data_IF_844425720886
#
_entry.id   IF_844425720886
#
_cell.length_a   1.000
_cell.length_b   1.000
_cell.length_c   1.000
_cell.angle_alpha   90.00
_cell.angle_beta   90.00
_cell.angle_gamma   90.00
#
_symmetry.space_group_name_H-M   'P 1'
#
loop_
_entity.id
_entity.type
_entity.pdbx_description
1 polymer ?
#
# COMPACT_ATOMS: atom_id res chain seq x y z
N UNK A 1 9.44 6.18 -4.06
CA UNK A 1 9.08 4.77 -3.17
C UNK A 1 9.14 3.89 -4.46
N UNK A 2 9.77 2.72 -3.42
CA UNK A 2 10.40 1.85 -4.35
C UNK A 2 9.73 0.23 -3.85
N UNK A 3 9.63 -0.90 -4.95
CA UNK A 3 8.86 -2.20 -4.73
C UNK A 3 9.74 -3.18 -4.77
N UNK A 4 9.68 -3.87 -4.15
CA UNK A 4 11.18 -4.63 -3.86
C UNK A 4 11.32 -6.63 -3.36
N UNK A 5 10.20 -7.14 -3.03
CA UNK A 5 9.98 -8.26 -3.11
C UNK A 5 9.23 -9.22 -4.01
N UNK A 6 9.28 -8.80 -5.15
CA UNK A 6 8.36 -9.49 -6.05
C UNK A 6 8.60 -10.20 -7.74
N UNK A 7 8.34 -11.46 -7.80
CA UNK A 7 8.97 -12.37 -8.62
C UNK A 7 7.96 -11.85 -9.76
N UNK A 8 6.55 -11.25 -9.75
CA UNK A 8 5.83 -10.96 -10.65
C UNK A 8 4.50 -9.98 -10.41
N UNK A 9 3.89 -10.93 -9.47
CA UNK A 9 2.57 -10.27 -8.65
C UNK A 9 2.29 -10.80 -7.28
N UNK A 10 3.25 -11.63 -6.72
CA UNK A 10 3.15 -12.56 -5.24
C UNK A 10 4.38 -12.58 -4.48
N UNK A 11 4.13 -12.03 -3.27
CA UNK A 11 4.61 -11.98 -2.44
C UNK A 11 5.33 -13.36 -1.62
N UNK A 12 6.87 -13.47 -1.61
CA UNK A 12 7.71 -14.79 -1.64
C UNK A 12 8.13 -14.83 -0.16
N UNK A 13 8.78 -13.83 0.23
CA UNK A 13 9.50 -13.98 1.25
C UNK A 13 9.68 -12.26 1.97
N UNK A 14 10.34 -12.47 2.86
CA UNK A 14 10.30 -11.23 3.87
C UNK A 14 11.48 -10.03 3.04
N UNK A 15 12.66 -11.11 2.53
CA UNK A 15 13.72 -10.22 2.36
C UNK A 15 13.42 -10.11 0.59
N UNK A 16 14.44 -8.82 0.49
CA UNK A 16 14.50 -8.79 -0.93
C UNK A 16 14.90 -10.07 -1.85
N UNK A 17 13.96 -9.77 -2.62
CA UNK A 17 14.53 -10.36 -3.93
C UNK A 17 15.61 -9.92 -4.74
N UNK A 18 16.36 -11.13 -5.45
CA UNK A 18 18.23 -11.75 -6.34
C UNK A 18 17.52 -10.59 -6.96
N UNK A 19 17.15 -9.18 -7.50
CA UNK A 19 17.09 -8.24 -7.99
C UNK A 19 17.73 -7.29 -7.20
N UNK A 20 17.86 -6.97 -6.05
CA UNK A 20 17.78 -6.37 -5.20
C UNK A 20 19.17 -6.54 -4.16
N UNK A 21 19.62 -8.08 -4.05
CA UNK A 21 20.39 -8.55 -3.44
C UNK A 21 22.03 -8.40 -4.10
N UNK A 22 23.06 -7.49 -3.54
CA UNK A 22 24.50 -8.13 -4.30
C UNK A 22 24.49 -9.39 -4.05
N UNK A 23 25.36 -9.76 -5.34
CA UNK A 23 26.11 -10.77 -5.37
C UNK A 23 27.19 -11.17 -4.81
N UNK A 24 27.61 -10.31 -4.24
CA UNK A 24 29.21 -10.41 -3.75
C UNK A 24 28.84 -10.28 -2.09
N UNK A 25 27.87 -9.67 -1.51
CA UNK A 25 27.36 -9.12 -0.24
C UNK A 25 26.17 -9.21 -0.11
N UNK A 26 25.19 -10.15 0.32
CA UNK A 26 23.77 -10.23 0.09
C UNK A 26 23.24 -9.54 0.99
N UNK A 27 24.20 -9.14 2.72
CA UNK A 27 23.83 -8.45 3.77
C UNK A 27 24.34 -6.67 3.22
N UNK A 28 24.37 -6.46 2.27
CA UNK A 28 24.64 -5.44 1.47
C UNK A 28 23.40 -4.32 0.98
N UNK A 29 22.53 -5.46 0.29
CA UNK A 29 21.14 -5.31 -0.31
C UNK A 29 20.47 -3.78 -0.50
N UNK A 30 19.37 -4.00 0.08
CA UNK A 30 18.45 -2.77 -0.08
C UNK A 30 19.08 -1.75 1.00
N UNK A 31 19.91 -1.88 2.12
CA UNK A 31 20.39 -0.78 2.75
C UNK A 31 21.21 -0.35 1.73
N UNK A 32 21.98 -0.61 1.16
CA UNK A 32 22.80 0.30 0.19
C UNK A 32 21.99 1.28 -0.60
N UNK A 33 21.13 0.85 -1.09
CA UNK A 33 19.74 1.49 -1.49
C UNK A 33 19.35 3.00 -0.83
N UNK A 34 19.21 2.73 0.92
CA UNK A 34 18.93 3.65 1.41
C UNK A 34 20.14 4.32 1.97
N UNK A 35 21.37 3.91 2.01
CA UNK A 35 22.71 4.41 2.38
C UNK A 35 23.37 5.65 1.09
N UNK A 36 22.66 5.07 0.04
CA UNK A 36 22.99 6.14 -1.08
C UNK A 36 21.88 6.89 -1.11
N UNK A 37 20.61 6.67 -1.01
CA UNK A 37 19.69 8.12 -0.88
C UNK A 37 19.82 8.78 0.28
N UNK A 38 20.40 8.86 1.41
CA UNK A 38 20.74 9.19 2.68
C UNK A 38 21.81 10.19 2.16
N UNK A 39 23.11 9.45 2.22
CA UNK A 39 24.41 9.95 2.55
C UNK A 39 24.74 11.02 1.27
N UNK A 40 24.30 9.98 -0.04
CA UNK A 40 24.81 11.18 -1.23
C UNK A 40 23.71 11.79 -1.77
N UNK A 41 22.80 11.84 -1.53
CA UNK A 41 21.68 12.41 -2.20
C UNK A 41 21.31 13.29 -0.76
N UNK A 42 20.94 13.19 0.00
CA UNK A 42 20.80 13.99 1.48
C UNK A 42 19.37 13.76 1.37
N UNK A 43 18.77 12.78 1.16
CA UNK A 43 16.75 12.66 1.69
C UNK A 43 16.90 12.32 2.86
N UNK A 44 16.25 12.97 3.46
CA UNK A 44 15.81 12.55 4.77
C UNK A 44 15.20 11.29 5.18
N UNK A 45 14.08 10.95 4.04
CA UNK A 45 12.99 9.92 4.43
C UNK A 45 13.28 8.79 3.43
N UNK A 46 13.30 7.34 3.41
CA UNK A 46 13.21 6.72 2.38
C UNK A 46 11.61 5.62 2.89
N UNK A 47 10.78 5.70 2.00
CA UNK A 47 9.41 5.25 2.10
C UNK A 47 9.45 3.52 0.90
N UNK A 48 9.24 2.68 1.69
CA UNK A 48 8.46 1.50 0.63
C UNK A 48 7.10 1.17 0.90
N UNK A 49 6.68 0.66 -0.52
CA UNK A 49 5.52 -0.12 -1.05
C UNK A 49 5.06 -1.08 -1.01
N UNK A 50 4.04 -1.26 -0.37
CA UNK A 50 3.71 -3.14 -0.68
C UNK A 50 1.97 -2.54 -0.18
N UNK A 51 1.49 -4.30 -0.81
CA UNK A 51 0.04 -3.76 -0.69
C UNK A 51 -0.51 -4.57 0.64
N UNK A 52 -1.44 -4.22 0.94
CA UNK A 52 -1.99 -4.85 2.67
C UNK A 52 -1.77 -6.30 2.61
N UNK A 53 -1.89 -7.17 1.84
CA UNK A 53 -1.92 -8.47 1.51
C UNK A 53 -0.18 -9.31 1.38
N UNK A 54 0.43 -8.45 0.73
CA UNK A 54 1.65 -8.39 1.41
C UNK A 54 1.90 -8.05 -0.40
N UNK A 55 1.37 -8.06 -1.13
CA UNK A 55 1.58 -7.74 -2.52
C UNK A 55 0.35 -8.06 -3.41
N UNK A 56 0.18 -7.47 -4.37
CA UNK A 56 -1.21 -7.52 -5.41
C UNK A 56 -2.06 -9.03 -5.16
N UNK A 57 -0.71 -9.79 -5.14
CA UNK A 57 -1.59 -11.32 -5.33
C UNK A 57 -1.52 -12.24 -4.19
N UNK A 58 -1.09 -11.44 -3.06
CA UNK A 58 -0.93 -11.70 -1.64
C UNK A 58 0.77 -12.61 -1.13
N UNK A 59 0.29 -13.27 -0.06
CA UNK A 59 1.79 -14.19 0.20
C UNK A 59 1.43 -15.32 -0.80
N UNK A 60 2.16 -15.96 -0.89
CA UNK A 60 1.93 -16.99 -1.47
C UNK A 60 2.24 -18.51 -0.42
N UNK A 61 0.85 -19.41 -0.34
CA UNK A 61 0.93 -20.51 0.40
C UNK A 61 1.75 -21.68 -0.06
N UNK A 62 2.21 -22.20 0.92
CA UNK A 62 3.16 -23.28 0.73
C UNK A 62 4.74 -22.82 0.31
N UNK A 63 5.14 -21.80 0.23
CA UNK A 63 6.58 -21.30 0.31
C UNK A 63 6.88 -20.90 1.62
N UNK A 64 8.59 -22.13 1.22
CA UNK A 64 9.39 -22.02 2.48
C UNK A 64 9.87 -21.11 3.66
N UNK A 65 9.55 -21.16 4.66
CA UNK A 65 9.68 -19.80 5.15
C UNK A 65 8.92 -19.29 5.37
N UNK A 66 7.40 -19.50 4.88
CA UNK A 66 6.54 -18.73 4.97
C UNK A 66 4.96 -19.27 5.36
N UNK A 67 5.30 -20.21 6.05
CA UNK A 67 4.43 -21.58 6.50
C UNK A 67 3.67 -21.02 7.71
N UNK A 68 4.38 -19.98 8.48
CA UNK A 68 4.37 -20.08 9.78
C UNK A 68 3.06 -18.65 9.78
N UNK A 69 2.55 -18.27 8.55
CA UNK A 69 1.80 -16.85 8.50
C UNK A 69 0.41 -17.09 7.79
N UNK A 70 0.05 -18.68 7.70
CA UNK A 70 -0.74 -19.50 7.22
C UNK A 70 -1.82 -18.98 6.41
N UNK A 71 -0.85 -18.47 5.27
CA UNK A 71 -1.46 -17.99 4.32
C UNK A 71 -2.25 -19.07 3.22
N UNK A 72 -3.21 -18.64 3.05
CA UNK A 72 -4.32 -19.53 1.76
C UNK A 72 -4.81 -18.57 0.66
N UNK A 73 -5.14 -19.76 -0.24
CA UNK A 73 -5.89 -18.84 -1.41
C UNK A 73 -7.21 -18.42 -1.30
N UNK A 74 -7.58 -16.94 -1.42
CA UNK A 74 -8.95 -16.58 -1.32
C UNK A 74 -9.41 -15.81 -2.28
N UNK A 75 -10.82 -15.68 -2.34
CA UNK A 75 -11.12 -14.90 -3.96
C UNK A 75 -12.22 -14.10 -3.46
N UNK A 76 -11.93 -12.48 -3.84
CA UNK A 76 -12.56 -11.57 -4.07
C UNK A 76 -13.88 -12.07 -4.48
N UNK A 77 -15.39 -11.55 -3.74
CA UNK A 77 -16.17 -11.75 -4.06
C UNK A 77 -17.37 -10.71 -3.75
N UNK A 78 -17.68 -10.41 -4.42
CA UNK A 78 -18.81 -9.15 -4.94
C UNK A 78 -19.88 -9.40 -5.41
N UNK A 79 -20.62 -8.36 -5.05
CA UNK A 79 -22.17 -8.46 -4.75
C UNK A 79 -22.36 -8.63 -6.31
N UNK A 80 -23.83 -8.89 -7.00
CA UNK A 80 -24.24 -9.13 -8.15
C UNK A 80 -24.53 -7.58 -8.87
N UNK A 81 -25.14 -6.81 -7.85
CA UNK A 81 -25.06 -4.73 -8.47
C UNK A 81 -23.51 -4.22 -8.55
N UNK A 82 -22.65 -5.12 -7.29
CA UNK A 82 -21.12 -4.44 -8.01
C UNK A 82 -21.24 -5.11 -9.57
N UNK A 83 -20.86 -6.25 -9.76
CA UNK A 83 -20.78 -6.80 -10.51
C UNK A 83 -21.69 -6.10 -12.44
N UNK A 84 -22.65 -5.52 -11.87
CA UNK A 84 -23.65 -5.00 -12.88
C UNK A 84 -23.05 -3.42 -13.31
N UNK A 85 -22.50 -2.76 -12.28
CA UNK A 85 -21.96 -1.50 -12.56
C UNK A 85 -20.45 -1.16 -12.69
N UNK A 86 -19.66 -2.61 -12.32
CA UNK A 86 -18.15 -2.44 -12.56
C UNK A 86 -18.08 -4.24 -13.37
N UNK A 87 -18.56 -4.08 -14.38
CA UNK A 87 -18.36 -5.85 -15.02
C UNK A 87 -16.55 -6.51 -15.47
N UNK A 88 -15.90 -5.07 -14.91
CA UNK A 88 -14.40 -5.94 -15.23
C UNK A 88 -14.31 -6.89 -13.78
N UNK A 89 -14.88 -7.16 -12.90
CA UNK A 89 -14.44 -7.79 -11.78
C UNK A 89 -14.81 -9.81 -12.36
N UNK A 90 -15.45 -9.50 -13.21
CA UNK A 90 -15.47 -10.60 -14.18
C UNK A 90 -14.53 -11.17 -14.58
N UNK A 91 -13.38 -10.37 -14.97
CA UNK A 91 -12.06 -10.69 -15.98
C UNK A 91 -10.79 -10.22 -14.88
N UNK A 92 -11.61 -9.27 -13.32
CA UNK A 92 -10.18 -8.60 -12.69
C UNK A 92 -9.22 -10.01 -12.46
N UNK A 93 -7.98 -9.95 -12.08
CA UNK A 93 -7.13 -11.04 -12.29
C UNK A 93 -7.04 -11.47 -10.63
N UNK A 94 -7.35 -10.65 -9.68
CA UNK A 94 -7.69 -11.34 -7.84
C UNK A 94 -8.73 -12.14 -7.90
N UNK A 95 -9.64 -11.33 -8.61
CA UNK A 95 -11.13 -12.45 -8.64
C UNK A 95 -11.12 -13.93 -9.35
N UNK A 96 -10.47 -13.72 -10.59
CA UNK A 96 -10.11 -15.00 -11.02
C UNK A 96 -9.09 -15.74 -10.48
N UNK A 97 -7.78 -15.33 -10.43
CA UNK A 97 -7.01 -16.62 -9.94
C UNK A 97 -6.52 -16.31 -8.44
N UNK A 98 -7.43 -15.68 -7.40
CA UNK A 98 -7.33 -15.55 -5.80
C UNK A 98 -6.50 -14.79 -5.63
N UNK A 99 -6.20 -14.41 -4.09
CA UNK A 99 -4.77 -13.89 -4.19
C UNK A 99 -4.36 -14.55 -2.60
N UNK A 100 -3.31 -14.97 -2.14
CA UNK A 100 -2.92 -15.38 -0.87
C UNK A 100 -2.79 -14.63 0.35
N UNK A 101 -4.10 -14.37 0.96
CA UNK A 101 -4.34 -14.22 2.24
C UNK A 101 -3.89 -14.52 3.77
N UNK A 102 -3.27 -14.12 3.98
CA UNK A 102 -2.73 -14.42 5.36
C UNK A 102 -3.43 -14.64 6.30
N UNK A 103 -3.14 -15.69 7.16
CA UNK A 103 -4.50 -15.95 8.79
C UNK A 103 -4.66 -14.26 9.37
N UNK A 104 -5.73 -13.76 9.40
CA UNK A 104 -5.85 -12.86 10.54
C UNK A 104 -5.46 -12.83 12.01
N UNK A 105 -4.89 -14.40 12.64
CA UNK A 105 -4.16 -14.22 13.74
C UNK A 105 -2.58 -14.56 13.56
N UNK A 106 -2.17 -14.47 12.36
CA UNK A 106 -0.79 -14.16 11.92
C UNK A 106 -0.24 -13.02 11.55
N UNK A 107 -1.28 -12.08 10.89
CA UNK A 107 -1.21 -10.64 10.20
C UNK A 107 -0.15 -9.49 11.00
N UNK A 108 -0.31 -9.89 11.96
CA UNK A 108 0.81 -9.03 13.28
C UNK A 108 2.09 -9.41 12.89
N UNK A 109 2.42 -10.82 12.81
CA UNK A 109 3.68 -11.39 12.82
C UNK A 109 4.38 -10.57 11.29
N UNK A 110 3.37 -11.50 10.35
CA UNK A 110 3.76 -11.10 9.42
C UNK A 110 4.31 -9.89 8.64
N UNK A 111 3.83 -8.80 9.18
CA UNK A 111 3.83 -7.08 9.12
C UNK A 111 5.02 -6.65 9.85
N UNK A 112 4.88 -7.25 11.09
CA UNK A 112 5.97 -7.06 12.24
C UNK A 112 7.54 -7.58 11.76
N UNK A 113 7.58 -8.61 11.09
CA UNK A 113 8.60 -9.01 10.71
C UNK A 113 9.37 -8.44 9.32
N UNK A 114 8.43 -8.43 9.02
CA UNK A 114 8.28 -7.26 7.37
C UNK A 114 8.67 -5.90 7.83
N UNK A 115 8.20 -5.72 8.47
CA UNK A 115 8.30 -4.18 8.97
C UNK A 115 9.55 -3.68 9.81
N UNK A 116 10.38 -4.53 10.63
CA UNK A 116 11.05 -4.46 11.41
C UNK A 116 12.55 -5.15 10.05
N UNK A 117 12.55 -5.67 9.41
CA UNK A 117 13.71 -6.25 8.37
C UNK A 117 13.74 -4.63 7.59
N UNK A 118 12.57 -4.17 7.07
CA UNK A 118 12.55 -2.67 6.50
C UNK A 118 13.64 -1.66 7.20
N UNK A 119 13.11 -1.57 8.85
CA UNK A 119 13.43 -0.53 9.80
C UNK A 119 14.86 -0.78 9.57
N UNK A 120 15.50 -2.42 10.02
CA UNK A 120 16.69 -2.38 10.10
C UNK A 120 17.73 -2.18 9.04
N UNK A 121 17.14 -1.92 7.58
CA UNK A 121 17.89 -1.51 6.70
C UNK A 121 17.80 0.20 6.15
N UNK A 122 17.21 0.84 7.40
CA UNK A 122 17.44 2.28 7.52
C UNK A 122 15.93 2.50 6.77
N UNK A 123 15.21 2.27 6.22
CA UNK A 123 13.53 2.49 5.65
C UNK A 123 12.71 3.18 7.08
N UNK A 124 12.42 4.22 6.63
CA UNK A 124 11.43 5.15 7.53
C UNK A 124 10.02 4.55 8.02
N UNK A 125 9.74 4.25 6.61
CA UNK A 125 8.23 4.31 6.76
C UNK A 125 7.89 3.16 5.46
N UNK A 126 6.35 3.40 5.49
CA UNK A 126 5.57 2.35 4.11
C UNK A 126 4.48 2.77 3.17
N UNK A 127 4.39 2.82 2.36
CA UNK A 127 3.04 3.06 1.26
C UNK A 127 1.80 1.48 1.25
N UNK A 128 1.03 1.64 1.93
CA UNK A 128 0.14 0.51 2.02
C UNK A 128 -0.80 0.37 1.45
N UNK A 129 -0.83 0.10 -0.03
CA UNK A 129 -2.09 -0.47 -0.89
C UNK A 129 -3.38 -1.31 -1.02
N UNK A 130 -4.05 -1.77 -1.73
CA UNK A 130 -5.16 -2.33 -1.75
C UNK A 130 -5.98 -2.41 -0.89
N UNK A 131 -6.09 -1.83 0.60
CA UNK A 131 -6.61 -2.23 1.21
C UNK A 131 -8.09 -2.32 1.62
N UNK A 132 -8.86 -2.09 0.87
CA UNK A 132 -10.42 -1.93 0.37
C UNK A 132 -10.70 -3.66 0.15
N UNK A 133 -9.60 -4.28 -0.58
CA UNK A 133 -9.45 -5.89 -0.99
C UNK A 133 -10.45 -6.50 0.14
N UNK A 134 -9.74 -6.08 0.98
CA UNK A 134 -10.87 -6.99 2.49
C UNK A 134 -12.16 -7.02 2.68
N UNK A 135 -12.79 -6.02 2.04
CA UNK A 135 -14.42 -6.11 1.97
C UNK A 135 -15.22 -7.64 1.13
N UNK A 136 -14.02 -8.11 0.45
CA UNK A 136 -14.29 -8.60 -0.83
C UNK A 136 -14.04 -10.22 -0.07
N UNK A 137 -12.90 -10.46 0.78
CA UNK A 137 -12.99 -11.65 1.54
C UNK A 137 -12.86 -11.88 3.28
N UNK A 138 -14.10 -11.39 3.40
CA UNK A 138 -14.57 -11.49 4.83
C UNK A 138 -14.77 -12.76 5.36
N UNK A 139 -15.49 -13.40 4.29
CA UNK A 139 -16.27 -15.11 4.09
C UNK A 139 -15.84 -15.77 4.95
N UNK A 140 -16.19 -16.50 6.03
CA UNK A 140 -15.48 -17.58 6.88
C UNK A 140 -14.63 -17.15 8.07
N UNK A 141 -14.11 -14.90 7.79
CA UNK A 141 -13.51 -15.27 8.68
C UNK A 141 -14.13 -14.16 9.57
N UNK A 142 -15.54 -14.17 9.92
CA UNK A 142 -16.27 -13.19 11.01
C UNK A 142 -17.12 -11.71 10.11
N UNK A 143 -16.56 -12.03 8.64
CA UNK A 143 -17.40 -10.93 7.94
C UNK A 143 -16.64 -10.14 7.42
N UNK A 144 -16.49 -8.82 6.61
CA UNK A 144 -15.72 -7.37 6.30
C UNK A 144 -15.41 -6.54 7.53
N UNK A 145 -16.24 -6.59 8.32
CA UNK A 145 -15.58 -5.92 9.25
C UNK A 145 -14.74 -6.06 10.40
N UNK A 146 -14.93 -7.51 10.66
CA UNK A 146 -13.97 -8.16 11.75
C UNK A 146 -12.21 -8.69 11.00
N UNK A 147 -12.26 -9.12 9.59
CA UNK A 147 -11.31 -9.00 9.11
C UNK A 147 -10.72 -7.85 8.56
N UNK A 148 -11.32 -6.71 8.72
CA UNK A 148 -10.49 -5.42 8.20
C UNK A 148 -10.05 -4.92 9.39
N UNK A 149 -11.04 -5.09 10.53
CA UNK A 149 -10.45 -4.68 12.63
C UNK A 149 -9.20 -5.61 12.71
N UNK A 150 -9.01 -6.91 12.04
CA UNK A 150 -7.69 -7.28 12.75
C UNK A 150 -6.80 -7.26 11.51
N UNK A 151 -6.93 -6.77 10.56
CA UNK A 151 -5.43 -6.46 9.37
C UNK A 151 -4.98 -5.25 9.38
N UNK A 152 -6.42 -4.34 9.96
CA UNK A 152 -5.16 -2.34 9.96
C UNK A 152 -5.11 -3.03 11.52
N UNK A 153 -5.71 -3.17 13.08
CA UNK A 153 -4.90 -3.32 14.35
C UNK A 153 -3.50 -3.73 14.53
N UNK A 154 -2.96 -4.82 13.24
CA UNK A 154 -2.22 -5.71 13.53
C UNK A 154 -0.93 -4.25 12.55
N UNK A 155 -1.62 -3.66 11.57
CA UNK A 155 -0.93 -2.86 10.60
C UNK A 155 -0.30 -1.88 11.36
N UNK A 156 -1.75 -0.95 12.03
CA UNK A 156 -1.30 0.59 13.10
C UNK A 156 0.28 -0.26 13.86
N UNK A 157 -0.14 -1.40 14.97
CA UNK A 157 0.62 -2.14 15.43
C UNK A 157 1.98 -2.40 14.80
N UNK A 158 2.12 -2.96 13.64
CA UNK A 158 3.52 -3.16 13.30
C UNK A 158 4.13 -1.64 12.85
N UNK A 159 3.29 -0.58 12.48
CA UNK A 159 3.65 0.55 12.08
C UNK A 159 4.50 1.26 13.07
N UNK A 160 3.82 1.34 14.45
CA UNK A 160 3.93 1.99 15.41
C UNK A 160 4.98 1.44 16.22
N UNK A 161 5.62 -0.04 15.85
CA UNK A 161 6.77 -0.21 16.53
C UNK A 161 7.32 -0.34 16.10
N UNK A 162 8.34 -0.33 14.32
CA UNK A 162 8.82 -0.17 13.71
C UNK A 162 9.88 1.23 12.83
N UNK A 163 8.81 2.03 12.90
CA UNK A 163 9.00 3.23 12.40
C UNK A 163 8.89 4.68 13.50
N UNK A 164 9.92 4.87 13.95
CA UNK A 164 9.73 5.73 14.78
C UNK A 164 8.88 7.14 14.58
N UNK A 165 9.18 7.72 13.15
CA UNK A 165 8.05 8.95 13.05
C UNK A 165 6.25 8.10 12.68
N UNK A 166 6.18 7.20 13.30
CA UNK A 166 4.75 6.17 12.95
C UNK A 166 4.49 6.19 10.82
N UNK A 167 5.36 5.97 10.12
CA UNK A 167 5.92 5.97 8.82
C UNK A 167 4.78 4.82 8.13
N UNK A 168 3.45 5.91 7.85
CA UNK A 168 2.70 5.33 6.86
C UNK A 168 2.08 6.15 6.17
N UNK A 169 1.61 5.94 4.51
CA UNK A 169 1.03 6.53 3.92
C UNK A 169 -0.35 5.33 3.82
N UNK A 170 -1.62 5.44 3.77
CA UNK A 170 -2.90 4.75 3.57
C UNK A 170 -2.98 5.11 2.40
N UNK A 171 -3.44 3.78 1.47
CA UNK A 171 -4.16 3.70 -0.28
C UNK A 171 -5.02 2.92 -0.44
N UNK A 172 -5.99 3.43 -1.15
CA UNK A 172 -6.96 2.73 -1.67
C UNK A 172 -7.51 1.89 -0.46
N UNK A 173 -7.87 2.84 0.52
CA UNK A 173 -8.25 2.58 1.82
C UNK A 173 -9.89 3.36 2.25
N UNK A 174 -10.12 3.56 1.48
CA UNK A 174 -11.59 4.71 1.04
C UNK A 174 -13.01 4.22 1.76
N UNK A 175 -13.24 2.69 2.15
CA UNK A 175 -14.44 1.86 2.43
C UNK A 175 -14.47 2.14 3.88
N UNK A 176 -15.64 1.61 4.22
CA UNK A 176 -16.19 2.66 6.06
C UNK A 176 -15.62 1.93 6.57
N UNK A 177 -15.10 0.56 6.50
CA UNK A 177 -14.35 -0.27 7.49
C UNK A 177 -13.00 0.23 7.72
N UNK A 178 -12.31 0.43 6.74
CA UNK A 178 -10.95 0.77 6.83
C UNK A 178 -10.47 2.27 7.40
N UNK A 179 -11.42 3.10 7.10
CA UNK A 179 -11.83 4.47 7.65
C UNK A 179 -11.94 4.14 9.09
N UNK A 180 -12.99 3.66 9.88
CA UNK A 180 -13.83 3.59 10.72
C UNK A 180 -12.42 2.71 11.75
N UNK A 181 -11.65 1.83 11.22
CA UNK A 181 -10.49 0.87 11.87
C UNK A 181 -8.87 1.56 11.63
N UNK A 182 -8.96 2.52 10.96
CA UNK A 182 -8.19 3.55 11.08
C UNK A 182 -7.86 4.41 12.46
N UNK A 183 -6.82 4.44 13.13
CA UNK A 183 -6.58 4.54 13.95
C UNK A 183 -5.05 5.63 14.11
N UNK A 184 -3.99 5.12 13.85
CA UNK A 184 -2.84 5.65 13.59
C UNK A 184 -2.57 6.11 12.67
N UNK A 185 -3.22 5.94 11.39
CA UNK A 185 -2.55 6.00 9.97
C UNK A 185 -2.91 7.94 9.77
N UNK A 186 -1.72 8.67 9.85
CA UNK A 186 -2.09 9.86 9.52
C UNK A 186 -2.59 10.56 8.12
N UNK A 187 -1.64 9.91 7.17
CA UNK A 187 -1.73 9.61 5.91
C UNK A 187 -2.42 9.08 4.99
N UNK A 188 -3.66 9.45 4.53
CA UNK A 188 -4.09 9.25 3.60
C UNK A 188 -4.41 9.44 1.96
N UNK A 189 -4.10 8.63 1.27
CA UNK A 189 -4.44 9.25 -0.76
C UNK A 189 -6.02 9.14 -0.73
N UNK A 190 -6.11 10.64 -1.37
CA UNK A 190 -7.53 10.87 -1.61
C UNK A 190 -7.99 10.71 -2.58
N UNK A 191 -7.49 10.09 -3.38
CA UNK A 191 -7.60 9.99 -4.42
C UNK A 191 -7.68 8.27 -5.48
N UNK A 192 -7.88 7.98 -7.21
CA UNK A 192 -7.48 7.12 -8.26
C UNK A 192 -5.86 7.38 -7.89
N UNK A 193 -5.14 6.56 -8.88
CA UNK A 193 -4.09 7.14 -9.39
C UNK A 193 -4.08 7.92 -10.20
N UNK A 194 -3.09 8.86 -10.74
CA UNK A 194 -2.65 9.94 -11.93
C UNK A 194 -2.29 9.04 -12.65
N UNK A 195 -3.23 9.67 -14.30
CA UNK A 195 -3.22 9.01 -15.35
C UNK A 195 -2.66 9.83 -16.00
N UNK A 196 -1.07 10.07 -16.11
CA UNK A 196 -0.16 11.24 -17.15
C UNK A 196 -0.64 10.92 -18.82
N UNK A 197 -0.88 10.43 -19.29
CA UNK A 197 -0.98 9.89 -20.55
C UNK A 197 -2.64 10.16 -21.11
N UNK A 198 -3.63 10.21 -19.85
CA UNK A 198 -4.91 10.09 -20.48
C UNK A 198 -5.36 12.22 -20.08
N UNK A 199 -5.89 13.00 -20.99
CA UNK A 199 -5.77 13.89 -21.28
C UNK A 199 -7.33 14.93 -19.99
N UNK A 200 -8.39 13.76 -20.15
CA UNK A 200 -9.66 13.32 -19.19
C UNK A 200 -9.35 13.54 -17.89
N UNK A 201 -8.50 12.77 -17.81
CA UNK A 201 -8.07 12.22 -16.05
C UNK A 201 -7.93 13.49 -15.82
N UNK A 202 -7.22 14.44 -15.80
CA UNK A 202 -6.18 15.29 -15.08
C UNK A 202 -7.45 16.33 -14.26
N UNK A 203 -8.49 17.05 -15.06
CA UNK A 203 -9.32 17.92 -14.12
C UNK A 203 -10.52 16.91 -13.32
N UNK A 204 -10.67 15.85 -13.42
CA UNK A 204 -11.44 14.42 -12.73
C UNK A 204 -10.52 14.13 -11.67
N UNK A 205 -9.09 14.09 -11.64
CA UNK A 205 -8.47 13.55 -10.56
C UNK A 205 -8.01 14.66 -9.64
N UNK A 206 -8.17 16.15 -9.98
CA UNK A 206 -8.25 17.20 -9.00
C UNK A 206 -9.34 17.70 -8.94
N UNK A 207 -10.56 17.56 -9.37
CA UNK A 207 -11.38 17.20 -8.90
C UNK A 207 -12.37 16.49 -7.70
N UNK A 208 -11.75 15.06 -8.11
CA UNK A 208 -12.16 13.88 -7.15
C UNK A 208 -11.08 14.04 -5.43
N UNK A 209 -10.20 14.46 -5.82
CA UNK A 209 -9.39 14.48 -4.98
C UNK A 209 -9.58 15.68 -4.18
N UNK A 210 -9.82 16.92 -4.66
CA UNK A 210 -10.38 17.91 -3.79
C UNK A 210 -11.50 17.44 -3.19
N UNK A 211 -12.91 17.29 -3.77
CA UNK A 211 -14.27 16.57 -2.58
C UNK A 211 -13.73 15.84 -1.99
N UNK A 212 -13.03 14.86 -2.01
CA UNK A 212 -12.54 13.61 -0.74
C UNK A 212 -11.81 14.39 0.13
N UNK A 213 -11.24 15.35 -0.06
CA UNK A 213 -10.40 15.88 1.16
C UNK A 213 -11.09 16.87 1.82
N UNK A 214 -12.36 17.46 1.63
CA UNK A 214 -13.52 18.17 2.24
C UNK A 214 -13.82 16.95 3.92
N UNK A 215 -13.95 15.48 3.73
CA UNK A 215 -14.30 14.53 4.51
C UNK A 215 -13.06 14.07 5.23
N UNK A 216 -11.88 13.46 4.58
CA UNK A 216 -10.86 13.06 4.57
C UNK A 216 -10.11 14.37 5.87
N UNK A 217 -10.08 15.23 5.30
CA UNK A 217 -9.17 16.36 5.69
C UNK A 217 -9.66 16.76 7.18
N UNK A 218 -10.42 15.79 7.50
CA UNK A 218 -11.30 16.58 9.31
C UNK A 218 -10.52 15.51 10.19
N UNK A 219 -10.13 14.50 9.64
CA UNK A 219 -9.22 12.97 10.79
C UNK A 219 -8.32 12.78 10.18
N UNK A 220 -7.95 12.76 8.83
CA UNK A 220 -6.57 12.49 8.22
C UNK A 220 -5.94 13.42 7.00
N UNK A 221 -4.72 13.33 7.08
CA UNK A 221 -3.69 14.44 5.82
C UNK A 221 -4.42 14.09 4.64
N UNK A 222 -5.22 14.62 3.76
CA UNK A 222 -5.26 13.75 2.29
C UNK A 222 -4.07 14.14 1.33
N UNK A 223 -3.16 13.07 0.91
CA UNK A 223 -2.45 12.99 -0.26
C UNK A 223 -3.19 13.09 -1.49
N UNK A 224 -2.37 14.16 -2.35
CA UNK A 224 -3.29 14.29 -3.18
C UNK A 224 -2.59 13.15 -4.80
N UNK A 225 -1.63 12.10 -4.38
CA UNK A 225 -1.39 11.59 -5.33
C UNK A 225 0.29 12.32 -6.07
N UNK A 226 1.02 11.80 -6.64
CA UNK A 226 2.18 12.26 -7.22
C UNK A 226 1.95 13.01 -8.77
N UNK A 227 2.57 13.80 -9.20
CA UNK A 227 2.30 14.53 -10.57
C UNK A 227 3.93 14.74 -11.19
N UNK A 228 3.58 14.49 -12.44
CA UNK A 228 5.16 14.45 -13.24
C UNK A 228 5.59 15.81 -13.22
N UNK A 229 6.77 16.83 -12.80
CA UNK A 229 7.10 17.67 -12.83
C UNK A 229 7.14 18.03 -14.48
N UNK A 230 7.74 17.36 -15.05
CA UNK A 230 7.83 17.50 -16.56
C UNK A 230 6.84 16.88 -17.54
N UNK A 231 5.88 18.03 -17.65
CA UNK A 231 4.77 17.44 -18.04
C UNK A 231 3.94 19.09 -18.94
N UNK A 232 2.80 18.29 -19.96
CA UNK A 232 2.66 19.80 -20.26
C UNK A 232 1.40 20.41 -19.35
N UNK A 233 1.26 19.71 -18.54
CA UNK A 233 0.11 19.94 -17.57
C UNK A 233 0.71 20.47 -16.45
N UNK A 234 2.00 20.11 -15.90
CA UNK A 234 3.08 20.29 -14.60
C UNK A 234 2.38 21.39 -13.59
N UNK A 235 2.29 22.64 -14.24
CA UNK A 235 2.07 23.76 -13.55
C UNK A 235 0.50 23.91 -12.83
N UNK A 236 -0.55 22.98 -13.77
CA UNK A 236 -2.03 23.04 -13.37
C UNK A 236 -1.74 21.79 -11.82
N UNK A 237 -0.93 20.77 -11.82
CA UNK A 237 -1.22 20.12 -11.05
C UNK A 237 -0.17 20.58 -9.39
N UNK A 238 1.02 21.15 -10.11
CA UNK A 238 1.49 21.24 -9.04
C UNK A 238 1.22 22.43 -8.19
N UNK A 239 0.74 23.55 -9.02
CA UNK A 239 -0.33 24.54 -7.79
C UNK A 239 -1.53 23.71 -7.36
N UNK A 240 -2.04 23.04 -7.73
CA UNK A 240 -3.01 22.29 -6.95
C UNK A 240 -2.77 21.40 -6.06
N UNK A 241 -1.47 20.77 -5.95
CA UNK A 241 -1.03 20.28 -4.31
C UNK A 241 -0.51 21.10 -3.49
N UNK A 242 0.13 23.02 -4.10
CA UNK A 242 0.67 23.44 -3.22
C UNK A 242 -0.85 24.16 -2.36
N UNK A 243 -1.94 24.40 -3.38
CA UNK A 243 -3.00 25.07 -2.11
C UNK A 243 -3.35 23.55 -1.46
N UNK A 244 -3.34 22.36 -1.13
CA UNK A 244 -3.69 20.96 -0.94
C UNK A 244 -3.61 21.22 0.61
N UNK A 245 -2.68 21.67 1.02
CA UNK A 245 -1.21 21.27 2.51
C UNK A 245 -1.41 20.32 2.85
N UNK A 246 -1.14 19.21 1.75
CA UNK A 246 -0.78 17.96 2.18
C UNK A 246 0.70 17.76 1.16
N UNK A 247 1.28 16.63 1.09
CA UNK A 247 2.46 15.83 0.74
C UNK A 247 2.71 16.43 -0.81
N UNK A 248 3.69 16.72 -0.99
CA UNK A 248 3.75 16.88 -2.99
C UNK A 248 4.98 15.75 -2.97
N UNK A 249 4.62 15.00 -4.03
CA UNK A 249 5.05 14.09 -4.66
C UNK A 249 5.58 14.37 -6.21
N UNK A 250 6.95 14.25 -6.24
CA UNK A 250 7.43 14.44 -8.07
C UNK A 250 7.70 12.92 -8.29
N UNK A 251 7.31 12.70 -9.78
CA UNK A 251 7.85 11.68 -10.70
C UNK A 251 8.92 12.30 -11.77
#
# INVERSE_FOLDING_TARGET
>A
MLLFTCSKIIFTGIKENKKFQNQEDPTIGIKSIVNVAKEKYGLKYVYVWHALTGYWGGVRPGVEGMEQYGSVMSFPAVSPGVILNEPGWKKDVLAVQGLGLVDPKSVYKFYNELHQYLASAGIDGVKVDVQCILETLGAGLGGRVELTRQYHQALDASVARNFADNGIIACMSHNTDALYCSKQTAVVRASDDFYPRDPVSHTIHIASVAYNSVFLGEFMQPDWDMFQSFHPVAEYHASARAISGGPVYVR
#
